data_IF_251518169539
#
_entry.id   IF_251518169539
#
_cell.length_a   1.000
_cell.length_b   1.000
_cell.length_c   1.000
_cell.angle_alpha   90.00
_cell.angle_beta   90.00
_cell.angle_gamma   90.00
#
_symmetry.space_group_name_H-M   'P 1'
#
loop_
_entity.id
_entity.type
_entity.pdbx_description
1 polymer ?
#
# COMPACT_ATOMS: atom_id res chain seq x y z
N UNK A 1 29.94 -5.11 20.14
CA UNK A 1 30.52 -3.57 20.89
C UNK A 1 29.95 -2.71 20.05
N UNK A 2 29.38 -1.47 20.52
CA UNK A 2 28.43 0.22 20.24
C UNK A 2 28.76 0.69 19.68
N UNK A 3 28.89 1.18 18.38
CA UNK A 3 30.06 2.29 17.92
C UNK A 3 29.47 3.76 18.03
N UNK A 4 28.49 3.74 19.51
CA UNK A 4 28.74 5.15 20.03
C UNK A 4 30.19 5.29 20.79
N UNK A 5 30.88 4.41 21.46
CA UNK A 5 32.19 4.54 22.06
C UNK A 5 33.11 5.87 20.91
N UNK A 6 32.92 6.39 20.11
CA UNK A 6 33.71 6.63 18.81
C UNK A 6 33.42 8.02 18.71
N UNK A 7 32.42 9.02 18.91
CA UNK A 7 32.17 9.80 18.69
C UNK A 7 32.93 11.11 19.79
N UNK A 8 33.57 11.73 19.19
CA UNK A 8 34.41 12.70 19.99
C UNK A 8 33.87 14.15 20.53
N UNK A 9 32.63 14.16 20.24
CA UNK A 9 31.40 15.06 20.55
C UNK A 9 30.29 14.69 20.30
N UNK A 10 28.97 14.88 21.33
CA UNK A 10 27.71 14.34 21.53
C UNK A 10 26.84 14.89 20.20
N UNK A 11 27.53 16.22 20.15
CA UNK A 11 27.24 16.44 18.29
C UNK A 11 27.23 15.80 17.30
N UNK A 12 28.23 15.60 17.28
CA UNK A 12 28.98 14.20 16.30
C UNK A 12 28.03 13.32 16.67
N UNK A 13 27.99 12.49 17.25
CA UNK A 13 27.18 11.33 17.85
C UNK A 13 25.81 11.97 17.03
N UNK A 14 25.32 12.91 17.49
CA UNK A 14 23.64 12.87 17.06
C UNK A 14 23.41 12.59 15.87
N UNK A 15 24.21 13.99 15.22
CA UNK A 15 24.26 13.89 13.65
C UNK A 15 24.18 12.67 12.90
N UNK A 16 25.55 11.30 13.16
CA UNK A 16 25.24 10.58 12.70
C UNK A 16 24.35 9.45 13.10
N UNK A 17 23.26 9.55 14.05
CA UNK A 17 22.71 8.81 14.05
C UNK A 17 21.51 8.86 13.54
N UNK A 18 21.27 10.97 13.25
CA UNK A 18 20.08 11.49 12.79
C UNK A 18 20.17 10.91 11.12
N UNK A 19 21.40 11.04 10.52
CA UNK A 19 21.75 10.24 9.59
C UNK A 19 21.45 8.97 9.19
N UNK A 20 21.96 7.88 9.92
CA UNK A 20 21.52 6.61 9.67
C UNK A 20 19.88 6.62 9.99
N UNK A 21 19.25 7.18 10.72
CA UNK A 21 17.56 6.87 10.83
C UNK A 21 17.02 7.69 9.83
N UNK A 22 17.35 8.99 9.25
CA UNK A 22 16.70 9.36 7.96
C UNK A 22 17.33 8.85 6.84
N UNK A 23 18.41 7.96 6.99
CA UNK A 23 19.06 7.21 5.76
C UNK A 23 18.18 5.55 5.56
N UNK A 24 17.76 4.95 6.68
CA UNK A 24 17.11 3.62 6.77
C UNK A 24 15.48 4.34 6.62
N UNK A 25 15.03 5.15 6.99
CA UNK A 25 13.79 5.76 6.81
C UNK A 25 13.31 6.04 5.55
N UNK A 26 14.40 6.76 4.23
CA UNK A 26 14.22 7.09 3.22
C UNK A 26 14.19 5.57 2.40
N UNK A 27 15.59 4.49 2.61
CA UNK A 27 14.85 3.00 2.22
C UNK A 27 13.63 2.32 2.45
N UNK A 28 13.55 2.39 3.75
CA UNK A 28 12.02 1.56 4.01
C UNK A 28 11.10 2.38 3.55
N UNK A 29 10.75 3.77 2.94
CA UNK A 29 9.80 4.11 2.90
C UNK A 29 9.78 4.13 1.07
N UNK A 30 11.67 3.57 0.36
CA UNK A 30 11.15 3.30 -1.01
C UNK A 30 10.89 2.20 -0.95
N UNK A 31 10.99 1.32 -0.55
CA UNK A 31 11.28 -0.19 -0.20
C UNK A 31 9.41 -0.63 -0.37
N UNK A 32 8.91 0.04 0.71
CA UNK A 32 7.36 -0.02 0.58
C UNK A 32 6.37 0.59 -0.72
N UNK A 33 7.05 1.39 -1.44
CA UNK A 33 6.47 2.08 -2.47
C UNK A 33 6.56 0.68 -3.27
N UNK A 34 7.83 0.60 -3.71
CA UNK A 34 8.00 -0.45 -4.74
C UNK A 34 7.25 -1.39 -4.61
N UNK A 35 7.19 -2.11 -3.01
CA UNK A 35 6.50 -3.50 -2.92
C UNK A 35 4.89 -3.18 -3.38
N UNK A 36 4.26 -2.14 -3.65
CA UNK A 36 3.03 -1.24 -4.03
C UNK A 36 3.20 -1.34 -5.35
N UNK A 37 4.00 -1.24 -6.00
CA UNK A 37 4.05 -0.79 -6.88
C UNK A 37 4.05 -2.18 -7.98
N UNK A 38 4.93 -3.23 -7.65
CA UNK A 38 5.02 -4.56 -8.14
C UNK A 38 4.15 -5.62 -7.48
N UNK A 39 3.17 -5.06 -6.84
CA UNK A 39 2.28 -6.19 -6.13
C UNK A 39 2.06 -7.38 -7.78
N UNK A 40 1.64 -8.62 -7.75
CA UNK A 40 1.42 -9.27 -9.02
C UNK A 40 -0.02 -8.96 -9.30
N UNK A 41 -0.35 -9.21 -10.12
CA UNK A 41 -2.16 -9.64 -10.65
C UNK A 41 -2.80 -10.20 -9.11
N UNK A 42 -3.80 -9.40 -8.31
CA UNK A 42 -5.00 -10.29 -7.73
C UNK A 42 -4.97 -11.64 -7.79
N UNK A 43 -5.32 -13.03 -7.41
CA UNK A 43 -5.29 -14.03 -7.89
C UNK A 43 -6.57 -14.58 -6.56
N UNK A 44 -5.87 -13.75 -5.54
CA UNK A 44 -7.11 -13.99 -4.25
C UNK A 44 -6.95 -12.58 -3.91
N UNK A 45 -8.26 -11.95 -4.08
CA UNK A 45 -8.57 -10.87 -3.57
C UNK A 45 -8.46 -10.40 -1.95
N UNK A 46 -8.65 -11.31 -1.32
CA UNK A 46 -8.63 -11.09 0.54
C UNK A 46 -7.43 -11.17 0.89
N UNK A 47 -6.15 -11.81 0.45
CA UNK A 47 -4.96 -11.81 0.09
C UNK A 47 -4.27 -10.72 -0.38
N UNK A 48 -4.45 -10.28 -1.31
CA UNK A 48 -4.27 -8.88 -2.02
C UNK A 48 -4.46 -7.64 -1.28
N UNK A 49 -5.89 -7.30 -0.97
CA UNK A 49 -6.31 -6.77 -0.42
C UNK A 49 -5.58 -6.39 1.66
N UNK A 50 -5.60 -6.99 1.79
CA UNK A 50 -5.04 -7.70 3.53
C UNK A 50 -3.22 -7.24 2.60
N UNK A 51 -2.58 -7.11 1.92
CA UNK A 51 -1.24 -6.81 1.82
C UNK A 51 -1.54 -5.24 1.49
N UNK A 52 -2.10 -4.67 0.77
CA UNK A 52 -2.22 -3.24 0.09
C UNK A 52 -2.78 -2.59 1.50
N UNK A 53 -3.79 -3.01 2.64
CA UNK A 53 -3.77 -2.83 3.85
C UNK A 53 -2.23 -2.53 4.30
N UNK A 54 -1.75 -3.68 4.95
CA UNK A 54 -0.45 -3.97 5.29
C UNK A 54 0.42 -2.61 5.37
N UNK A 55 0.71 -2.17 3.45
CA UNK A 55 1.69 -1.76 3.32
C UNK A 55 1.38 0.12 3.20
N UNK A 56 -0.41 0.28 3.12
CA UNK A 56 -0.94 1.54 3.51
C UNK A 56 -0.78 1.79 5.03
N UNK A 57 -0.78 0.98 5.89
CA UNK A 57 -0.52 1.44 7.40
C UNK A 57 1.00 1.50 7.40
N UNK A 58 1.17 0.73 7.21
CA UNK A 58 3.11 1.01 7.22
C UNK A 58 3.99 2.23 6.93
N UNK A 59 3.05 3.09 5.97
CA UNK A 59 3.67 4.11 5.18
C UNK A 59 3.12 5.11 5.89
N UNK A 60 1.48 5.07 6.79
CA UNK A 60 1.13 5.74 7.84
C UNK A 60 1.86 6.02 8.86
N UNK A 61 2.44 4.72 8.98
CA UNK A 61 3.01 5.37 10.64
C UNK A 61 4.67 5.60 10.43
N UNK A 62 4.95 5.98 9.35
CA UNK A 62 6.19 6.25 9.00
C UNK A 62 5.59 7.59 8.61
N UNK A 63 4.73 8.15 8.80
CA UNK A 63 4.27 9.30 8.57
C UNK A 63 4.34 10.18 6.86
N UNK A 64 4.34 9.25 6.02
CA UNK A 64 4.59 8.71 4.32
C UNK A 64 2.85 8.41 4.01
N UNK A 65 1.74 8.95 4.47
CA UNK A 65 0.24 8.34 3.80
C UNK A 65 0.39 8.48 2.82
N UNK A 66 -0.37 7.10 2.02
CA UNK A 66 -0.52 7.46 0.84
C UNK A 66 -2.21 7.95 0.19
N UNK A 67 -2.17 8.72 -0.77
CA UNK A 67 -3.94 9.41 -1.22
C UNK A 67 -4.44 8.13 -1.39
N UNK A 68 -5.71 8.48 -1.50
CA UNK A 68 -6.67 7.17 -1.41
C UNK A 68 -7.53 6.84 -2.54
N UNK A 69 -7.06 8.06 -3.69
CA UNK A 69 -7.49 8.00 -4.74
C UNK A 69 -6.41 7.45 -5.54
N UNK A 70 -4.76 7.49 -5.42
CA UNK A 70 -3.79 6.87 -5.78
C UNK A 70 -3.67 5.45 -5.34
N UNK A 71 -4.20 5.09 -3.85
CA UNK A 71 -3.87 3.66 -3.94
C UNK A 71 -5.78 3.13 -4.37
N UNK A 72 -6.39 3.38 -4.79
CA UNK A 72 -7.84 2.93 -5.58
C UNK A 72 -6.95 2.90 -6.77
N UNK A 73 -6.27 3.81 -7.51
CA UNK A 73 -6.50 3.68 -9.12
C UNK A 73 -4.89 2.29 -8.88
N UNK A 74 -3.95 2.61 -7.79
CA UNK A 74 -3.15 1.03 -7.92
C UNK A 74 -3.72 -0.17 -7.75
N UNK A 75 -4.71 -0.59 -6.84
CA UNK A 75 -5.15 -1.55 -6.47
C UNK A 75 -6.48 -2.07 -7.90
N UNK A 76 -6.90 -1.35 -8.79
CA UNK A 76 -8.09 -1.59 -9.35
C UNK A 76 -7.21 -1.61 -10.84
N UNK A 77 -5.71 -1.24 -10.86
CA UNK A 77 -5.10 -1.31 -12.07
C UNK A 77 -4.30 -3.22 -11.99
N UNK A 78 -4.34 -3.39 -10.54
CA UNK A 78 -3.58 -5.16 -10.38
C UNK A 78 -4.56 -6.41 -10.59
N UNK A 79 -6.29 -5.63 -10.44
CA UNK A 79 -7.00 -6.60 -10.62
C UNK A 79 -7.45 -7.54 -11.67
N UNK A 80 -7.51 -8.75 -11.57
CA UNK A 80 -8.18 -9.79 -12.62
C UNK A 80 -9.31 -8.51 -13.62
N UNK A 81 -9.51 -9.19 -15.06
CA UNK A 81 -10.18 -8.64 -16.03
C UNK A 81 -12.20 -8.89 -15.57
N UNK A 82 -12.12 -9.66 -14.89
CA UNK A 82 -13.66 -10.34 -14.18
C UNK A 82 -13.86 -8.91 -13.06
N UNK A 83 -13.05 -7.92 -12.72
CA UNK A 83 -13.24 -7.33 -11.93
C UNK A 83 -12.95 -5.51 -12.91
N UNK A 84 -12.79 -5.82 -14.13
CA UNK A 84 -13.29 -4.61 -15.14
C UNK A 84 -14.11 -3.56 -15.23
N UNK A 85 -15.41 -4.35 -15.00
CA UNK A 85 -16.43 -3.67 -15.13
C UNK A 85 -16.92 -2.74 -13.43
N UNK A 86 -16.57 -3.22 -12.56
CA UNK A 86 -16.72 -2.65 -11.37
C UNK A 86 -15.23 -1.72 -11.45
N UNK A 87 -13.88 -1.78 -11.66
CA UNK A 87 -13.35 -0.81 -12.09
C UNK A 87 -13.37 0.23 -12.47
N UNK A 88 -14.28 0.06 -13.79
CA UNK A 88 -14.80 1.48 -14.78
C UNK A 88 -15.30 2.17 -13.55
N UNK A 89 -16.71 1.46 -13.27
CA UNK A 89 -17.52 2.41 -12.07
C UNK A 89 -17.00 2.93 -10.99
N UNK A 90 -16.10 2.59 -10.17
CA UNK A 90 -15.07 3.01 -9.24
C UNK A 90 -14.67 4.19 -9.94
N UNK A 91 -13.58 4.14 -10.91
CA UNK A 91 -13.26 4.95 -11.77
C UNK A 91 -13.85 6.52 -12.00
N UNK A 92 -15.16 5.97 -12.45
CA UNK A 92 -15.82 7.26 -12.99
C UNK A 92 -16.44 8.07 -12.21
N UNK A 93 -16.34 7.79 -11.15
CA UNK A 93 -16.81 8.36 -9.75
C UNK A 93 -16.42 9.70 -9.12
N UNK A 94 -17.07 10.87 -9.64
CA UNK A 94 -16.66 12.12 -9.06
C UNK A 94 -15.80 12.51 -7.58
N UNK A 95 -16.79 11.07 -6.69
CA UNK A 95 -15.98 11.44 -5.21
C UNK A 95 -15.01 10.33 -5.00
N UNK A 96 -14.25 10.91 -4.12
CA UNK A 96 -13.31 9.41 -4.36
C UNK A 96 -13.83 8.74 -2.90
N UNK A 97 -13.13 7.74 -2.89
CA UNK A 97 -13.65 6.29 -2.54
C UNK A 97 -12.69 6.19 -0.96
N UNK A 98 -13.03 5.62 -0.12
CA UNK A 98 -12.27 5.09 1.04
C UNK A 98 -11.98 3.39 0.65
N UNK A 99 -10.56 3.67 1.54
CA UNK A 99 -10.41 1.70 1.33
C UNK A 99 -11.32 0.67 1.67
N UNK A 100 -11.75 1.30 2.95
CA UNK A 100 -12.99 0.54 3.44
C UNK A 100 -13.97 0.43 2.43
N UNK A 101 -14.57 1.35 1.56
CA UNK A 101 -16.03 1.01 0.93
C UNK A 101 -15.25 0.42 -0.42
N UNK A 102 -14.01 0.82 -0.50
CA UNK A 102 -13.75 -0.02 -1.98
C UNK A 102 -12.78 -1.52 -1.93
N UNK A 103 -12.88 -1.99 -0.42
CA UNK A 103 -12.62 -3.29 -0.37
C UNK A 103 -13.69 -4.49 0.08
N UNK A 104 -15.56 -3.26 0.28
CA UNK A 104 -16.60 -3.82 0.38
C UNK A 104 -17.38 -4.52 -1.05
N UNK A 105 -16.95 -2.82 -1.89
CA UNK A 105 -17.13 -3.12 -3.21
C UNK A 105 -17.12 -4.26 -3.69
N UNK A 106 -15.41 -4.53 -4.06
CA UNK A 106 -14.86 -5.53 -4.86
C UNK A 106 -15.54 -6.94 -4.01
N UNK A 107 -15.25 -7.08 -2.83
CA UNK A 107 -15.87 -8.37 -2.33
C UNK A 107 -17.71 -9.02 -2.32
N UNK A 108 -18.00 -7.97 -2.89
CA UNK A 108 -19.20 -8.06 -2.79
C UNK A 108 -19.85 -8.76 -4.40
N UNK A 109 -18.56 -7.84 -5.35
CA UNK A 109 -18.12 -8.63 -6.45
C UNK A 109 -17.69 -9.71 -7.10
N UNK A 110 -16.99 -9.88 -6.19
CA UNK A 110 -16.34 -11.90 -6.05
C UNK A 110 -17.25 -12.78 -5.78
N UNK A 111 -18.59 -11.88 -4.51
CA UNK A 111 -19.27 -12.59 -4.55
C UNK A 111 -20.02 -13.22 -5.85
N UNK A 112 -20.59 -12.02 -6.42
CA UNK A 112 -21.71 -12.05 -8.02
C UNK A 112 -21.16 -12.96 -8.98
N UNK A 113 -19.84 -13.11 -9.23
CA UNK A 113 -18.95 -13.71 -10.05
C UNK A 113 -18.93 -15.19 -9.76
N UNK A 114 -18.67 -15.22 -8.36
CA UNK A 114 -18.97 -16.40 -7.45
C UNK A 114 -20.42 -16.87 -8.34
N UNK A 115 -21.31 -16.92 -8.27
CA UNK A 115 -22.89 -16.88 -8.72
C UNK A 115 -22.91 -17.25 -9.90
N UNK A 116 -22.43 -16.46 -10.83
CA UNK A 116 -22.29 -16.49 -12.20
C UNK A 116 -21.52 -17.49 -12.56
N UNK A 117 -20.89 -18.02 -12.21
CA UNK A 117 -19.66 -19.61 -12.77
C UNK A 117 -20.35 -20.79 -12.47
N UNK A 118 -21.46 -20.63 -11.73
CA UNK A 118 -22.13 -21.75 -11.09
C UNK A 118 -23.40 -21.96 -12.04
N UNK A 119 -23.71 -21.33 -12.81
CA UNK A 119 -25.11 -21.25 -14.14
C UNK A 119 -24.16 -22.12 -15.20
#
# INVERSE_FOLDING_TARGET
>A
MPLISRATSPHKAWTKLATIYVNQSRTRIMDLKITLLRLPKAQNLSEYMQIVQIIKDELAIINVPIDESDLTSRVLRNLSLDFKEISVAILSRDTSITFAELHNRLVEHEGFLKLEEKH
#
